data_IF_798246263224
#
_entry.id   IF_798246263224
#
_cell.length_a   1.000
_cell.length_b   1.000
_cell.length_c   1.000
_cell.angle_alpha   90.00
_cell.angle_beta   90.00
_cell.angle_gamma   90.00
#
_symmetry.space_group_name_H-M   'P 1'
#
loop_
_entity.id
_entity.type
_entity.pdbx_description
1 polymer ?
#
# COMPACT_ATOMS: atom_id res chain seq x y z
N UNK A 1 -9.47 15.96 -11.19
CA UNK A 1 -8.56 14.67 -10.69
C UNK A 1 -7.08 14.31 -10.98
N UNK A 2 -6.90 13.53 -9.97
CA UNK A 2 -5.13 13.27 -10.00
C UNK A 2 -5.77 11.97 -11.32
N UNK A 3 -4.90 12.93 -12.51
CA UNK A 3 -4.42 12.15 -13.59
C UNK A 3 -3.19 11.40 -13.72
N UNK A 4 -3.37 10.37 -14.22
CA UNK A 4 -1.84 9.39 -14.97
C UNK A 4 -1.26 10.39 -15.19
N UNK A 5 0.08 10.30 -15.14
CA UNK A 5 1.07 11.29 -15.88
C UNK A 5 0.80 11.08 -17.69
N UNK A 6 0.76 11.88 -17.84
CA UNK A 6 0.62 11.78 -19.86
C UNK A 6 1.44 10.92 -20.40
N UNK A 7 3.19 10.44 -20.18
CA UNK A 7 3.66 9.41 -20.35
C UNK A 7 3.48 7.72 -20.33
N UNK A 8 2.47 7.79 -19.23
CA UNK A 8 2.19 6.47 -19.47
C UNK A 8 1.20 5.70 -20.67
N UNK A 9 1.54 4.56 -20.64
CA UNK A 9 0.87 3.82 -21.69
C UNK A 9 -0.45 3.22 -20.82
N UNK A 10 -2.10 4.21 -21.31
CA UNK A 10 -3.38 4.65 -20.36
C UNK A 10 -4.02 3.06 -21.00
N UNK A 11 -3.32 2.37 -22.15
CA UNK A 11 -3.48 0.85 -22.43
C UNK A 11 -3.22 -0.35 -21.00
N UNK A 12 -2.34 0.03 -20.16
CA UNK A 12 -1.85 -0.39 -19.51
C UNK A 12 -2.59 -0.34 -17.77
N UNK A 13 -3.38 0.99 -17.84
CA UNK A 13 -4.35 0.89 -16.47
C UNK A 13 -5.60 1.86 -17.57
N UNK A 14 -6.21 1.45 -18.40
CA UNK A 14 -7.60 2.07 -18.45
C UNK A 14 -8.76 2.46 -17.55
N UNK A 15 -8.30 2.43 -16.93
CA UNK A 15 -9.23 3.12 -15.22
C UNK A 15 -9.19 4.10 -15.03
N UNK A 16 -10.64 5.00 -14.61
CA UNK A 16 -10.50 6.35 -14.26
C UNK A 16 -10.67 6.53 -12.56
N UNK A 17 -9.32 6.72 -12.14
CA UNK A 17 -9.42 7.04 -10.56
C UNK A 17 -10.46 7.77 -10.17
N UNK A 18 -10.85 7.20 -8.91
CA UNK A 18 -12.10 7.98 -8.16
C UNK A 18 -11.16 8.11 -6.86
N UNK A 19 -11.48 9.54 -5.94
CA UNK A 19 -10.90 10.01 -5.11
C UNK A 19 -11.66 10.08 -3.94
N UNK A 20 -11.62 10.07 -2.62
CA UNK A 20 -12.45 10.46 -1.21
C UNK A 20 -11.30 10.76 -0.35
N UNK A 21 -12.44 11.74 0.24
CA UNK A 21 -11.22 12.68 1.44
C UNK A 21 -11.60 11.71 2.44
N UNK A 22 -10.15 11.63 2.95
CA UNK A 22 -10.11 10.51 4.15
C UNK A 22 -9.22 11.41 5.02
N UNK A 23 -9.16 12.13 6.04
CA UNK A 23 -9.06 12.59 7.31
C UNK A 23 -8.07 13.82 6.96
N UNK A 24 -8.84 14.93 6.24
CA UNK A 24 -8.37 15.75 5.79
C UNK A 24 -7.18 15.58 4.56
N UNK A 25 -7.03 14.49 3.59
CA UNK A 25 -6.67 13.92 2.76
C UNK A 25 -7.00 13.50 1.35
N UNK A 26 -7.10 13.59 0.18
CA UNK A 26 -7.71 12.85 -0.84
C UNK A 26 -6.69 11.59 -0.89
N UNK A 27 -7.56 10.44 -0.88
CA UNK A 27 -7.29 8.97 -1.05
C UNK A 27 -7.79 8.59 -2.30
N UNK A 28 -6.94 8.25 -3.49
CA UNK A 28 -6.94 7.80 -4.45
C UNK A 28 -7.58 6.17 -4.43
N UNK A 29 -8.17 5.61 -5.57
CA UNK A 29 -8.30 4.24 -5.16
C UNK A 29 -9.26 3.92 -6.94
N UNK A 30 -9.44 2.81 -7.41
CA UNK A 30 -9.90 2.20 -8.22
C UNK A 30 -11.53 1.89 -8.24
N UNK A 31 -12.54 1.65 -8.50
CA UNK A 31 -13.37 1.19 -8.05
C UNK A 31 -14.22 0.77 -9.64
N UNK A 32 -14.23 -0.45 -9.97
CA UNK A 32 -14.52 -1.16 -11.35
C UNK A 32 -15.83 -2.05 -10.71
N UNK A 33 -16.52 -2.38 -12.15
CA UNK A 33 -17.21 -3.60 -11.73
C UNK A 33 -18.40 -3.26 -10.65
N UNK A 34 -19.36 -4.45 -10.57
CA UNK A 34 -20.72 -4.77 -9.08
C UNK A 34 -20.62 -5.53 -8.69
N UNK A 35 -21.63 -5.90 -7.36
CA UNK A 35 -21.20 -6.71 -6.98
C UNK A 35 -20.29 -7.02 -5.32
N UNK A 36 -20.08 -8.03 -4.98
CA UNK A 36 -19.86 -7.83 -3.36
C UNK A 36 -18.17 -7.82 -3.78
N UNK A 37 -18.05 -6.54 -2.93
CA UNK A 37 -16.66 -6.04 -3.05
C UNK A 37 -15.03 -7.07 -3.04
N UNK A 38 -14.20 -7.17 -3.75
CA UNK A 38 -12.86 -7.05 -3.50
C UNK A 38 -12.04 -5.94 -3.51
N UNK A 39 -11.65 -5.99 -2.06
CA UNK A 39 -10.67 -4.95 -1.59
C UNK A 39 -9.09 -4.79 -1.97
N UNK A 40 -8.40 -4.94 -3.01
CA UNK A 40 -6.75 -4.69 -3.12
C UNK A 40 -6.45 -3.94 -2.17
N UNK A 41 -5.27 -4.53 -1.71
CA UNK A 41 -4.47 -3.28 -0.32
C UNK A 41 -2.98 -3.74 -0.76
N UNK A 42 -2.26 -2.76 -1.43
CA UNK A 42 -0.93 -2.40 -1.79
C UNK A 42 -0.08 -2.52 -0.65
N UNK A 43 1.39 -2.67 -0.80
CA UNK A 43 2.44 -2.36 0.02
C UNK A 43 3.48 -1.27 -0.56
N UNK A 44 4.64 -1.09 0.10
CA UNK A 44 5.75 -0.41 0.35
C UNK A 44 6.41 -1.34 -0.72
N UNK A 45 7.05 -0.89 -2.19
CA UNK A 45 6.68 0.60 -2.64
C UNK A 45 5.85 0.97 -3.60
N UNK A 46 4.98 0.15 -3.57
CA UNK A 46 3.82 0.32 -5.05
C UNK A 46 2.75 0.85 -4.40
N UNK A 47 1.67 0.56 -5.32
CA UNK A 47 0.38 1.15 -5.91
C UNK A 47 -1.05 0.83 -6.30
N UNK A 48 -2.00 0.94 -6.73
CA UNK A 48 -2.87 0.07 -7.13
C UNK A 48 -2.95 -0.23 -8.60
N UNK A 49 -1.69 0.50 -9.32
CA UNK A 49 -1.14 -0.47 -10.67
C UNK A 49 -0.32 -1.60 -10.73
N UNK A 50 -0.46 -2.20 -9.38
CA UNK A 50 0.43 -3.43 -9.07
C UNK A 50 -0.76 -4.29 -9.17
N UNK A 51 -1.94 -4.34 -8.98
CA UNK A 51 -3.46 -4.97 -8.63
C UNK A 51 -4.14 -4.52 -10.98
N UNK A 52 -3.07 -3.74 -11.73
CA UNK A 52 -4.03 -3.53 -12.90
C UNK A 52 -4.35 -4.71 -13.22
N UNK A 53 -4.00 -5.52 -13.60
CA UNK A 53 -4.81 -6.88 -13.98
C UNK A 53 -5.92 -7.52 -13.35
N UNK A 54 -5.42 -7.56 -12.44
CA UNK A 54 -6.17 -8.29 -11.08
C UNK A 54 -7.60 -7.41 -11.48
N UNK A 55 -7.65 -6.17 -11.54
CA UNK A 55 -8.77 -5.36 -11.52
C UNK A 55 -9.50 -5.74 -13.03
N UNK A 56 -8.92 -6.05 -13.99
CA UNK A 56 -9.32 -6.16 -15.36
C UNK A 56 -9.55 -7.41 -14.93
N UNK A 57 -9.17 -8.54 -14.31
CA UNK A 57 -10.29 -10.15 -14.33
C UNK A 57 -10.82 -10.00 -13.78
N UNK A 58 -11.12 -9.55 -12.16
CA UNK A 58 -12.11 -9.74 -11.58
C UNK A 58 -13.48 -8.76 -11.86
N UNK A 59 -13.30 -7.56 -12.21
CA UNK A 59 -14.52 -6.35 -12.16
C UNK A 59 -15.32 -7.27 -13.16
N UNK A 60 -15.09 -8.23 -14.53
CA UNK A 60 -16.55 -8.84 -14.70
C UNK A 60 -17.59 -9.50 -13.98
N UNK A 61 -17.02 -8.98 -12.85
CA UNK A 61 -17.48 -10.52 -11.95
C UNK A 61 -17.91 -10.10 -10.40
N UNK A 62 -16.73 -9.02 -9.82
CA UNK A 62 -16.94 -8.43 -8.42
C UNK A 62 -17.17 -6.79 -8.86
N UNK A 63 -17.13 -6.30 -8.01
CA UNK A 63 -17.02 -4.71 -7.24
C UNK A 63 -15.38 -4.75 -6.83
N UNK A 64 -14.41 -4.43 -7.73
CA UNK A 64 -13.27 -4.39 -7.17
C UNK A 64 -12.36 -3.15 -7.00
N UNK A 65 -12.15 -2.88 -5.60
CA UNK A 65 -11.35 -1.57 -5.39
C UNK A 65 -10.03 -1.67 -5.29
N UNK A 66 -9.29 -1.00 -5.60
CA UNK A 66 -7.38 -0.47 -5.37
C UNK A 66 -7.52 0.56 -4.91
N UNK A 67 -7.28 0.39 -3.98
CA UNK A 67 -6.49 1.55 -3.15
C UNK A 67 -5.32 2.20 -3.44
N UNK A 68 -5.23 3.25 -3.23
CA UNK A 68 -3.33 4.26 -3.04
C UNK A 68 -3.45 4.48 -1.78
N UNK A 69 -2.84 4.17 -0.97
CA UNK A 69 -2.32 4.91 0.51
C UNK A 69 -1.98 6.43 0.42
N UNK A 70 -2.78 6.88 1.49
CA UNK A 70 -1.95 8.45 1.77
C UNK A 70 -0.62 8.44 1.41
N UNK A 71 0.13 9.27 0.52
CA UNK A 71 1.45 9.09 0.49
C UNK A 71 2.03 8.35 -0.57
N UNK A 72 1.04 7.58 -1.26
CA UNK A 72 1.56 6.51 -2.45
C UNK A 72 0.55 6.89 -3.43
N UNK A 73 0.97 5.89 -4.79
CA UNK A 73 0.31 6.22 -5.86
C UNK A 73 -0.31 7.47 -6.52
N UNK A 74 -1.57 7.79 -6.49
CA UNK A 74 -1.98 9.37 -7.28
C UNK A 74 -2.73 9.66 -5.88
N UNK A 75 -2.70 9.39 -4.59
CA UNK A 75 -3.37 9.96 -3.10
C UNK A 75 -2.20 11.26 -2.79
N UNK A 76 -2.48 12.07 -2.40
CA UNK A 76 -2.04 13.05 -1.25
C UNK A 76 -0.12 12.61 -0.70
N UNK A 77 0.20 13.68 -0.71
CA UNK A 77 1.59 12.98 -0.36
C UNK A 77 1.26 13.80 0.74
N UNK A 78 1.43 13.73 1.81
CA UNK A 78 1.58 15.23 2.81
C UNK A 78 2.66 15.16 3.57
N UNK A 79 3.11 16.20 4.09
CA UNK A 79 4.74 16.25 4.95
C UNK A 79 4.01 15.82 6.29
N UNK A 80 5.57 15.44 7.14
CA UNK A 80 5.01 14.53 8.63
C UNK A 80 4.40 15.00 9.62
N UNK A 81 3.97 16.39 9.34
CA UNK A 81 3.33 17.43 10.33
C UNK A 81 1.86 17.36 9.97
N UNK A 82 1.59 16.86 8.92
CA UNK A 82 -0.10 16.56 8.41
C UNK A 82 -0.67 15.39 8.53
N UNK A 83 0.41 14.41 8.08
CA UNK A 83 0.67 12.92 8.46
C UNK A 83 1.17 11.84 9.13
N UNK A 84 0.90 11.15 10.01
CA UNK A 84 1.69 10.77 11.11
C UNK A 84 2.54 9.13 10.76
N UNK A 85 2.12 8.96 9.30
CA UNK A 85 2.38 7.60 8.51
C UNK A 85 2.54 6.80 9.19
N UNK A 86 1.93 6.68 10.35
CA UNK A 86 1.65 4.74 11.55
C UNK A 86 1.18 4.29 11.00
N UNK A 87 0.99 2.50 11.04
CA UNK A 87 0.29 1.81 10.77
C UNK A 87 -1.13 1.90 10.96
N UNK A 88 -1.80 2.50 12.57
CA UNK A 88 -2.64 3.22 12.76
C UNK A 88 -3.33 3.62 12.19
N UNK A 89 -2.79 4.39 11.23
CA UNK A 89 -3.20 5.87 11.02
C UNK A 89 -3.64 4.79 9.28
N UNK A 90 -3.17 4.30 8.73
CA UNK A 90 -3.13 3.63 7.65
C UNK A 90 -4.58 2.83 7.30
N UNK A 91 -4.45 2.04 8.85
CA UNK A 91 -5.76 0.93 9.15
C UNK A 91 -7.21 2.02 9.41
N UNK A 92 -6.77 3.38 9.87
CA UNK A 92 -8.20 4.09 9.80
C UNK A 92 -8.53 4.72 8.61
N UNK A 93 -7.57 4.87 7.57
CA UNK A 93 -7.85 5.62 6.47
C UNK A 93 -8.62 4.69 5.56
N UNK A 94 -8.35 3.59 5.31
CA UNK A 94 -8.67 2.14 4.45
C UNK A 94 -10.11 2.30 4.96
N UNK A 95 -10.46 2.51 6.32
CA UNK A 95 -11.78 1.72 7.14
C UNK A 95 -12.45 3.11 7.17
N UNK A 96 -12.03 3.97 6.92
CA UNK A 96 -12.84 5.25 6.90
C UNK A 96 -13.41 5.19 5.02
N UNK A 97 -12.45 5.10 4.24
CA UNK A 97 -12.84 5.17 2.57
C UNK A 97 -13.54 4.11 2.22
N UNK A 98 -13.66 2.79 2.97
CA UNK A 98 -14.31 1.61 2.75
C UNK A 98 -16.15 1.86 3.11
N UNK A 99 -16.02 2.97 4.30
CA UNK A 99 -16.81 3.67 5.16
C UNK A 99 -17.75 4.25 4.11
N UNK A 100 -17.42 5.26 3.58
CA UNK A 100 -17.50 6.20 2.43
C UNK A 100 -17.89 6.10 1.07
N UNK A 101 -17.30 4.73 0.77
CA UNK A 101 -17.85 4.21 -0.51
C UNK A 101 -18.81 3.17 -0.66
N UNK A 102 -19.05 3.00 0.57
CA UNK A 102 -20.32 1.54 0.97
C UNK A 102 -20.11 0.34 0.81
N UNK A 103 -18.25 0.11 0.73
CA UNK A 103 -17.99 -1.29 0.40
C UNK A 103 -17.79 -2.13 2.31
N UNK A 104 -18.86 -2.11 2.91
CA UNK A 104 -18.43 -2.53 3.87
C UNK A 104 -19.19 -4.35 4.40
N UNK A 105 -20.00 -4.41 3.49
CA UNK A 105 -20.24 -6.02 3.63
C UNK A 105 -19.51 -7.36 2.73
N UNK A 106 -19.35 -8.06 3.31
CA UNK A 106 -18.87 -9.72 2.52
C UNK A 106 -17.83 -8.92 1.35
N UNK A 107 -16.97 -8.75 2.58
CA UNK A 107 -15.36 -7.50 1.62
C UNK A 107 -14.68 -9.48 1.47
N UNK A 108 -14.04 -9.56 0.31
CA UNK A 108 -13.15 -10.61 0.10
C UNK A 108 -11.73 -9.47 -0.37
N UNK A 109 -10.63 -9.84 0.56
CA UNK A 109 -9.87 -9.38 1.22
C UNK A 109 -8.49 -9.68 0.31
N UNK A 110 -7.44 -9.06 -0.45
CA UNK A 110 -6.52 -9.25 -1.10
C UNK A 110 -5.03 -8.21 -0.50
N UNK A 111 -4.42 -9.05 0.08
CA UNK A 111 -3.06 -7.96 0.43
C UNK A 111 -1.91 -8.95 0.50
N UNK A 112 -1.04 -7.72 0.24
CA UNK A 112 0.07 -7.95 -0.67
C UNK A 112 1.22 -6.72 0.19
N UNK A 113 2.48 -7.53 0.84
CA UNK A 113 3.72 -6.67 1.44
C UNK A 113 2.62 -5.71 3.02
N UNK A 114 2.78 -4.46 3.30
CA UNK A 114 2.69 -3.48 3.86
C UNK A 114 1.07 -3.95 3.78
N UNK A 115 0.59 -4.34 2.95
CA UNK A 115 -0.76 -4.29 2.73
C UNK A 115 -1.38 -5.56 3.79
N UNK A 116 -0.64 -6.57 4.28
CA UNK A 116 -1.10 -7.10 4.73
C UNK A 116 -1.55 -6.88 6.51
N UNK A 117 -0.35 -6.04 7.02
CA UNK A 117 -0.39 -5.74 8.36
C UNK A 117 -2.32 -4.80 8.51
N UNK A 118 -2.32 -3.88 7.35
CA UNK A 118 -3.51 -3.03 6.62
C UNK A 118 -4.31 -3.14 6.54
N UNK A 119 -4.67 -3.88 5.69
CA UNK A 119 -5.62 -4.63 5.02
C UNK A 119 -6.24 -5.81 6.60
N UNK A 120 -5.34 -6.71 7.02
CA UNK A 120 -5.74 -7.79 7.80
C UNK A 120 -6.21 -6.70 9.09
N UNK A 121 -5.73 -5.93 9.33
CA UNK A 121 -5.89 -4.72 10.64
C UNK A 121 -7.23 -4.74 10.68
N UNK A 122 -7.32 -4.08 8.84
CA UNK A 122 -9.00 -3.30 9.12
C UNK A 122 -10.18 -4.46 9.50
N UNK A 123 -9.80 -5.72 8.66
CA UNK A 123 -10.60 -7.10 8.23
C UNK A 123 -10.98 -7.66 9.78
N UNK A 124 -9.75 -7.43 10.87
CA UNK A 124 -9.83 -7.96 11.51
C UNK A 124 -11.07 -7.12 13.00
N UNK A 125 -11.11 -5.85 13.00
CA UNK A 125 -11.47 -4.89 13.61
C UNK A 125 -13.20 -4.91 13.01
N UNK A 126 -13.87 -5.46 11.89
CA UNK A 126 -14.78 -6.09 11.70
C UNK A 126 -14.91 -7.72 11.08
N UNK A 127 -14.58 -8.81 11.77
CA UNK A 127 -14.46 -10.40 11.30
C UNK A 127 -16.06 -10.27 10.58
N UNK A 128 -17.01 -10.02 10.78
CA UNK A 128 -18.22 -10.19 10.13
C UNK A 128 -18.48 -9.72 9.03
N UNK A 129 -17.85 -8.72 8.11
CA UNK A 129 -17.84 -8.10 7.05
C UNK A 129 -16.77 -8.69 6.13
N UNK A 130 -16.10 -9.91 7.03
CA UNK A 130 -14.94 -10.20 5.94
C UNK A 130 -15.28 -11.70 5.14
N UNK A 131 -15.54 -11.30 4.06
CA UNK A 131 -15.82 -13.17 3.51
C UNK A 131 -14.90 -13.73 2.87
N UNK A 132 -13.51 -13.22 2.40
CA UNK A 132 -12.45 -14.53 2.33
C UNK A 132 -11.50 -13.10 2.36
N UNK A 133 -10.42 -13.63 2.68
CA UNK A 133 -8.99 -13.67 2.47
C UNK A 133 -7.86 -14.04 1.62
N UNK A 134 -6.71 -13.09 0.92
CA UNK A 134 -6.10 -14.05 0.07
C UNK A 134 -5.04 -13.26 0.16
N UNK A 135 -3.78 -13.96 0.78
CA UNK A 135 -2.12 -13.65 1.52
C UNK A 135 -1.17 -13.68 0.29
N UNK A 136 -0.74 -12.66 0.21
CA UNK A 136 0.45 -12.36 -0.93
C UNK A 136 1.56 -12.02 -0.26
N UNK A 137 2.54 -12.67 -0.48
CA UNK A 137 3.90 -12.40 0.35
C UNK A 137 3.95 -10.94 1.53
N UNK A 138 3.07 -11.27 2.68
CA UNK A 138 2.96 -10.19 3.70
C UNK A 138 2.95 -10.67 5.08
N UNK A 139 2.93 -9.80 6.24
CA UNK A 139 2.83 -10.32 7.41
C UNK A 139 1.83 -9.39 8.29
N UNK A 140 0.69 -10.36 9.23
CA UNK A 140 0.08 -9.02 10.21
C UNK A 140 0.44 -9.27 11.47
N UNK A 141 2.02 -9.80 11.82
CA UNK A 141 2.20 -10.28 13.24
C UNK A 141 3.76 -9.85 13.43
N UNK A 142 4.08 -9.90 14.68
CA UNK A 142 5.60 -9.52 15.28
C UNK A 142 6.43 -10.34 14.50
N UNK A 143 7.89 -9.67 14.27
CA UNK A 143 8.64 -10.59 13.67
C UNK A 143 9.06 -11.86 14.96
N UNK A 144 9.60 -12.84 14.10
CA UNK A 144 9.48 -13.72 15.39
C UNK A 144 11.09 -13.45 16.01
N UNK A 145 11.07 -14.00 16.77
CA UNK A 145 12.38 -13.58 17.95
C UNK A 145 13.88 -13.94 17.29
N UNK A 146 13.76 -14.88 16.35
CA UNK A 146 14.97 -15.34 15.62
C UNK A 146 15.27 -14.64 14.64
N UNK A 147 14.08 -13.78 14.23
CA UNK A 147 14.46 -13.25 12.37
C UNK A 147 15.12 -12.23 12.33
N UNK A 148 16.52 -12.39 11.47
CA UNK A 148 17.09 -11.57 11.34
C UNK A 148 16.74 -10.30 10.42
N UNK A 149 16.76 -8.84 11.13
CA UNK A 149 15.91 -7.75 10.16
C UNK A 149 17.27 -7.53 9.03
N UNK A 150 17.04 -7.60 7.71
CA UNK A 150 17.41 -7.35 6.63
C UNK A 150 18.39 -6.65 6.52
N UNK A 151 19.79 -6.56 6.92
CA UNK A 151 20.66 -5.18 6.69
C UNK A 151 20.76 -4.03 6.42
N UNK A 152 20.26 -4.28 4.73
CA UNK A 152 19.53 -3.25 3.76
C UNK A 152 18.35 -2.46 4.25
N UNK A 153 17.87 -3.20 4.95
CA UNK A 153 16.39 -2.25 5.54
C UNK A 153 16.47 -1.28 6.98
N UNK A 154 17.33 -2.22 7.53
CA UNK A 154 18.44 -1.63 8.88
C UNK A 154 18.96 -0.63 8.49
N UNK A 155 20.01 -0.64 8.06
CA UNK A 155 20.55 0.63 7.05
C UNK A 155 20.01 1.65 6.52
N UNK A 156 18.82 1.37 5.97
CA UNK A 156 18.05 2.51 4.99
C UNK A 156 17.28 3.34 6.27
N UNK A 157 16.49 2.09 7.44
CA UNK A 157 15.61 2.80 8.54
C UNK A 157 16.67 4.16 9.21
N UNK A 158 17.89 3.58 9.83
CA UNK A 158 18.61 4.05 10.50
C UNK A 158 19.79 5.34 10.30
N UNK A 159 19.88 5.11 9.09
CA UNK A 159 21.18 6.43 8.68
C UNK A 159 20.33 7.74 7.98
N UNK A 160 20.76 8.57 7.90
CA UNK A 160 20.45 9.80 7.07
C UNK A 160 20.64 9.21 5.66
N UNK A 161 21.63 8.90 5.62
CA UNK A 161 22.53 8.56 3.89
C UNK A 161 20.82 7.67 3.47
N UNK A 162 20.91 6.15 3.94
CA UNK A 162 20.13 5.42 3.56
C UNK A 162 18.63 6.08 3.32
N UNK A 163 17.89 6.98 4.13
CA UNK A 163 17.15 8.21 3.68
C UNK A 163 17.17 9.01 2.74
N UNK A 164 18.41 9.62 2.07
CA UNK A 164 18.75 10.43 1.03
C UNK A 164 18.96 9.32 -0.07
N UNK A 165 18.91 8.42 0.25
CA UNK A 165 19.11 7.55 -1.03
C UNK A 165 18.31 7.15 -1.79
N UNK A 166 16.67 6.99 -0.76
CA UNK A 166 15.41 6.60 -0.74
C UNK A 166 14.80 7.65 -1.65
N UNK A 167 14.95 8.67 -0.94
CA UNK A 167 14.65 10.24 -1.48
C UNK A 167 15.06 10.85 -2.78
N UNK A 168 15.86 10.93 -2.68
CA UNK A 168 17.23 11.33 -3.74
C UNK A 168 16.80 10.44 -4.72
N UNK A 169 17.57 9.24 -5.14
CA UNK A 169 17.62 8.58 -5.74
C UNK A 169 16.78 7.40 -6.23
N UNK A 170 15.50 7.75 -5.50
CA UNK A 170 14.62 6.62 -5.63
C UNK A 170 14.96 4.98 -5.20
N UNK A 171 16.01 4.88 -4.85
CA UNK A 171 16.68 3.66 -4.82
C UNK A 171 16.12 2.14 -4.41
N UNK A 172 14.88 2.28 -3.11
CA UNK A 172 14.16 1.30 -2.58
C UNK A 172 12.96 1.39 -3.89
N UNK A 173 12.44 2.01 -4.86
CA UNK A 173 11.42 1.74 -5.75
C UNK A 173 12.48 0.96 -6.89
N UNK A 174 13.24 1.37 -7.32
CA UNK A 174 14.01 0.57 -8.33
C UNK A 174 14.55 -0.53 -7.91
N UNK A 175 15.42 -1.15 -6.22
CA UNK A 175 15.77 -2.04 -6.06
C UNK A 175 15.09 -3.16 -5.94
N UNK A 176 13.57 -2.75 -5.52
CA UNK A 176 13.01 -3.45 -5.30
C UNK A 176 12.01 -4.02 -6.67
N UNK A 177 11.87 -3.51 -7.99
CA UNK A 177 11.69 -4.00 -9.29
C UNK A 177 12.58 -5.46 -9.73
N UNK A 178 13.97 -4.99 -9.57
CA UNK A 178 15.01 -5.75 -9.76
C UNK A 178 14.91 -6.92 -8.79
N UNK A 179 15.05 -6.55 -7.31
CA UNK A 179 15.31 -7.83 -6.31
C UNK A 179 13.92 -8.93 -6.16
N UNK A 180 12.87 -8.02 -6.38
CA UNK A 180 11.65 -8.49 -6.29
C UNK A 180 11.01 -9.59 -7.41
N UNK A 181 11.96 -9.70 -8.78
CA UNK A 181 11.31 -9.70 -9.99
C UNK A 181 12.50 -10.77 -10.11
N UNK A 182 13.04 -11.62 -10.08
CA UNK A 182 13.82 -12.65 -10.50
C UNK A 182 14.11 -13.74 -11.52
N UNK A 183 12.80 -13.38 -11.78
CA UNK A 183 12.33 -14.82 -12.92
C UNK A 183 12.41 -14.35 -13.76
N UNK A 184 11.80 -12.84 -14.40
CA UNK A 184 11.86 -12.19 -15.51
C UNK A 184 11.86 -10.64 -15.44
N UNK A 185 12.29 -10.24 -15.80
CA UNK A 185 12.51 -8.80 -15.92
C UNK A 185 11.09 -8.04 -16.45
N UNK A 186 11.01 -7.11 -15.75
CA UNK A 186 9.35 -6.28 -16.12
C UNK A 186 9.42 -5.61 -17.07
N UNK A 187 9.11 -5.65 -17.99
CA UNK A 187 8.80 -4.45 -19.14
C UNK A 187 9.43 -3.06 -18.70
N UNK A 188 9.40 -2.42 -19.49
CA UNK A 188 9.94 -1.37 -19.51
C UNK A 188 9.12 0.09 -19.13
N UNK A 189 7.70 -0.25 -19.69
CA UNK A 189 6.23 0.46 -19.80
C UNK A 189 5.87 0.41 -18.58
N UNK A 190 6.07 -0.95 -17.73
CA UNK A 190 5.21 -1.62 -16.66
C UNK A 190 6.14 -1.15 -15.51
N UNK A 191 7.20 -1.12 -15.76
CA UNK A 191 8.30 -0.32 -15.10
C UNK A 191 8.07 1.31 -14.54
N UNK A 192 7.74 1.75 -15.85
CA UNK A 192 7.53 3.08 -15.84
C UNK A 192 6.51 3.51 -14.96
N UNK A 193 5.06 2.78 -14.87
CA UNK A 193 4.03 2.79 -13.79
C UNK A 193 4.42 2.87 -12.78
N UNK A 194 4.92 1.96 -12.09
CA UNK A 194 5.41 1.84 -11.01
C UNK A 194 6.33 2.71 -9.95
N UNK A 195 6.93 3.38 -11.15
CA UNK A 195 8.01 4.58 -10.95
C UNK A 195 7.03 5.81 -10.88
N UNK A 196 6.12 5.91 -11.85
CA UNK A 196 5.37 7.17 -12.16
C UNK A 196 4.94 8.21 -11.16
N UNK A 197 4.21 7.44 -9.85
CA UNK A 197 4.06 8.29 -8.98
C UNK A 197 5.21 9.02 -7.70
N UNK A 198 6.55 8.85 -7.98
CA UNK A 198 7.95 8.40 -7.31
C UNK A 198 8.75 9.71 -7.90
N UNK A 199 8.69 10.62 -8.33
CA UNK A 199 9.22 11.56 -9.36
C UNK A 199 10.34 12.28 -8.34
N UNK A 200 9.78 13.11 -7.66
CA UNK A 200 10.47 13.87 -6.37
C UNK A 200 10.81 13.94 -5.31
N UNK A 201 11.81 14.18 -4.70
CA UNK A 201 11.96 13.89 -2.78
C UNK A 201 10.60 13.89 -2.15
N UNK A 202 9.72 14.82 -2.55
CA UNK A 202 8.90 14.90 -1.56
C UNK A 202 7.63 14.08 -1.92
N UNK A 203 7.37 13.30 -2.88
CA UNK A 203 6.78 12.14 -3.25
C UNK A 203 7.39 11.29 -3.02
N UNK A 204 8.43 11.15 -2.42
CA UNK A 204 8.97 9.30 -1.89
C UNK A 204 8.68 9.61 -0.31
N UNK A 205 8.28 10.36 0.16
CA UNK A 205 7.96 10.49 2.02
C UNK A 205 7.38 8.73 2.59
N UNK A 206 6.21 8.99 1.80
CA UNK A 206 5.67 7.71 2.37
C UNK A 206 7.12 6.33 2.35
N UNK A 207 7.62 6.40 0.82
CA UNK A 207 8.47 5.08 0.83
C UNK A 207 9.26 4.50 1.72
N UNK A 208 9.72 6.28 2.43
CA UNK A 208 10.47 6.07 3.48
C UNK A 208 10.12 5.54 4.75
N UNK A 209 8.73 6.35 4.98
CA UNK A 209 8.27 6.01 6.43
C UNK A 209 7.40 4.83 6.35
N UNK A 210 6.78 4.13 5.57
CA UNK A 210 7.18 2.77 5.50
C UNK A 210 8.29 1.95 6.17
N UNK A 211 9.44 2.08 5.49
CA UNK A 211 10.79 1.30 6.37
C UNK A 211 10.86 1.41 7.18
N UNK A 212 10.53 3.15 7.56
CA UNK A 212 10.83 3.28 9.04
C UNK A 212 9.35 2.88 10.14
N UNK A 213 8.39 2.82 9.49
CA UNK A 213 7.39 2.31 10.42
C UNK A 213 7.21 0.65 10.97
N UNK A 214 8.24 -0.06 10.13
CA UNK A 214 8.46 -2.00 10.45
C UNK A 214 8.58 -1.48 12.18
N UNK A 215 7.70 -2.41 12.74
CA UNK A 215 7.54 -2.18 14.53
C UNK A 215 8.80 -3.43 14.68
N UNK A 216 10.12 -3.36 14.76
CA UNK A 216 11.29 -3.91 15.23
C UNK A 216 11.18 -4.49 17.02
N UNK A 217 10.21 -3.55 17.76
CA UNK A 217 10.54 -3.58 19.45
C UNK A 217 9.66 -3.37 19.96
N UNK A 218 9.00 -3.78 20.83
CA UNK A 218 7.95 -2.78 22.04
C UNK A 218 7.67 -1.27 22.14
N UNK A 219 9.03 -0.56 21.84
CA UNK A 219 9.06 0.56 22.23
C UNK A 219 8.58 1.74 20.81
N UNK A 220 8.26 0.53 19.70
CA UNK A 220 7.83 1.28 18.16
C UNK A 220 6.70 2.25 18.33
N UNK A 221 6.59 3.07 17.89
CA UNK A 221 5.13 3.59 17.70
C UNK A 221 3.97 2.64 17.41
N UNK A 222 4.27 1.93 15.86
CA UNK A 222 2.84 0.65 15.19
C UNK A 222 3.16 -0.74 16.01
N UNK A 223 4.09 -0.92 17.07
CA UNK A 223 4.23 -2.07 17.91
C UNK A 223 2.79 -2.76 18.53
N UNK A 224 2.28 -1.41 19.09
CA UNK A 224 0.68 -1.58 19.91
C UNK A 224 -0.03 -2.15 18.86
N UNK A 225 -0.25 -1.45 17.67
CA UNK A 225 -0.81 -1.54 16.97
C UNK A 225 -0.70 -3.32 16.04
N UNK A 226 0.04 -3.31 15.99
CA UNK A 226 0.68 -5.16 15.31
C UNK A 226 0.04 -5.90 15.98
N UNK A 227 0.20 -5.69 17.59
CA UNK A 227 0.04 -6.88 18.43
C UNK A 227 -1.31 -7.11 18.75
N UNK A 228 -2.00 -5.75 18.54
CA UNK A 228 -3.95 -5.85 18.18
C UNK A 228 -4.62 -6.26 17.21
N UNK A 229 -3.29 -5.99 15.93
CA UNK A 229 -3.91 -6.77 14.91
C UNK A 229 -3.73 -8.44 14.91
N UNK A 230 -2.44 -9.25 15.30
CA UNK A 230 -2.31 -10.34 15.44
C UNK A 230 -3.21 -10.99 16.64
N UNK A 231 -3.55 -10.46 17.67
CA UNK A 231 -4.16 -11.11 18.85
C UNK A 231 -5.54 -11.00 18.51
N UNK A 232 -6.03 -10.54 16.77
CA UNK A 232 -7.51 -10.60 16.25
C UNK A 232 -7.67 -11.89 15.55
N UNK A 233 -6.64 -12.10 14.81
CA UNK A 233 -6.23 -13.01 13.28
C UNK A 233 -6.51 -14.47 14.14
#
# INVERSE_FOLDING_TARGET
MPSLPAHLDRSLYPFEGKVCEVGGHRMHYLDEGEGDPVVLVHGNPTWSWMYRRLVTELAPHHRVIAVDHIGCGLSDKPDDDAYPYTLERRISDLETLLERIGATERISWVVHDWGGAIGLGAASRRPERARRIVVMNTSAFGLPDKTRFPPILWWFRHTPLGGMLIRGLNLFCRGTMVIGCRRSRIPAAVRAGYLAPYRSWESRRAILRFVEDIPTNRHHRSWRTLLEVEARL
#
